data_IF_657524794605
#
_entry.id   IF_657524794605
#
_cell.length_a   1.000
_cell.length_b   1.000
_cell.length_c   1.000
_cell.angle_alpha   90.00
_cell.angle_beta   90.00
_cell.angle_gamma   90.00
#
_symmetry.space_group_name_H-M   'P 1'
#
loop_
_entity.id
_entity.type
_entity.pdbx_description
1 polymer ?
#
# COMPACT_ATOMS: atom_id res chain seq x y z
N UNK A 1 18.07 -7.65 -6.41
CA UNK A 1 16.96 -7.06 -5.92
C UNK A 1 17.18 -5.38 -5.54
N UNK A 2 17.26 -4.58 -6.16
CA UNK A 2 17.03 -2.84 -6.03
C UNK A 2 16.27 -2.73 -4.89
N UNK A 3 17.03 -2.15 -3.71
CA UNK A 3 16.03 -1.66 -2.34
C UNK A 3 14.65 -0.53 -2.97
N UNK A 4 13.82 -0.75 -2.69
CA UNK A 4 12.53 -0.16 -2.80
C UNK A 4 13.15 1.11 -3.12
N UNK A 5 12.75 2.52 -3.41
CA UNK A 5 12.95 4.16 -2.37
C UNK A 5 11.91 3.97 -2.38
N UNK A 6 12.02 4.73 -0.79
CA UNK A 6 10.76 5.34 -0.63
C UNK A 6 11.05 6.44 -0.07
N UNK A 7 9.49 7.93 0.05
CA UNK A 7 9.47 8.53 0.45
C UNK A 7 8.87 9.01 1.81
N UNK A 8 8.81 9.87 2.04
CA UNK A 8 7.83 10.63 3.60
C UNK A 8 6.93 11.33 3.25
N UNK A 9 6.00 11.64 3.19
CA UNK A 9 4.40 12.89 3.30
C UNK A 9 4.32 13.38 4.44
N UNK A 10 5.27 14.44 5.25
CA UNK A 10 4.46 14.96 6.35
C UNK A 10 3.16 15.68 6.41
N UNK A 11 2.48 16.15 5.06
CA UNK A 11 1.27 16.91 4.95
C UNK A 11 0.61 15.54 5.50
N UNK A 12 0.67 14.35 4.80
CA UNK A 12 -0.28 13.18 5.00
C UNK A 12 0.03 12.24 5.43
N UNK A 13 0.78 12.44 6.36
CA UNK A 13 1.75 11.30 7.40
C UNK A 13 1.70 10.22 6.87
N UNK A 14 2.18 10.21 5.48
CA UNK A 14 2.40 9.12 4.49
C UNK A 14 3.75 8.46 4.42
N UNK A 15 3.89 7.25 4.32
CA UNK A 15 5.20 6.83 3.77
C UNK A 15 4.84 5.95 2.15
N UNK A 16 5.31 6.56 1.24
CA UNK A 16 4.90 6.21 -0.69
C UNK A 16 6.21 5.14 -0.35
N UNK A 17 6.06 3.87 -1.11
CA UNK A 17 7.42 3.24 -2.00
C UNK A 17 6.92 2.97 -3.04
N UNK A 18 8.23 2.85 -3.73
CA UNK A 18 8.37 3.02 -5.38
C UNK A 18 9.07 1.32 -5.35
N UNK A 19 8.44 0.59 -5.23
CA UNK A 19 8.83 -1.37 -5.74
C UNK A 19 9.38 -0.96 -7.58
N UNK A 20 10.57 -1.41 -7.46
CA UNK A 20 10.86 -1.89 -8.83
C UNK A 20 11.12 -3.78 -9.39
N UNK A 21 10.29 -3.92 -10.11
CA UNK A 21 10.40 -5.13 -10.45
C UNK A 21 10.84 -5.23 -12.02
N UNK A 22 11.69 -6.76 -12.08
CA UNK A 22 12.16 -6.93 -13.26
C UNK A 22 10.94 -7.78 -14.36
N UNK A 23 9.87 -7.62 -13.37
CA UNK A 23 8.77 -8.79 -14.06
C UNK A 23 7.07 -8.12 -13.42
N UNK A 24 6.50 -8.15 -14.44
CA UNK A 24 5.20 -7.30 -14.00
C UNK A 24 4.38 -8.26 -12.95
N UNK A 25 4.79 -9.55 -13.20
CA UNK A 25 4.00 -10.85 -11.92
C UNK A 25 5.23 -10.98 -10.55
N UNK A 26 5.29 -10.05 -10.37
CA UNK A 26 6.27 -10.05 -9.24
C UNK A 26 5.64 -9.53 -8.15
N UNK A 27 5.75 -10.15 -7.10
CA UNK A 27 4.88 -9.74 -5.32
C UNK A 27 5.77 -8.68 -4.60
N UNK A 28 5.16 -7.72 -3.86
CA UNK A 28 6.62 -7.23 -3.11
C UNK A 28 6.71 -8.57 -1.88
N UNK A 29 8.36 -8.90 -1.54
CA UNK A 29 8.68 -9.55 -0.69
C UNK A 29 7.86 -9.46 0.57
N UNK A 30 7.63 -10.18 1.18
CA UNK A 30 7.07 -10.93 2.33
C UNK A 30 8.09 -10.12 4.18
N UNK A 31 9.02 -10.24 3.49
CA UNK A 31 10.18 -9.22 4.23
C UNK A 31 9.36 -7.64 4.99
N UNK A 32 9.40 -7.10 3.33
CA UNK A 32 8.81 -5.61 3.02
C UNK A 32 7.36 -5.80 3.80
N UNK A 33 6.88 -6.56 3.11
CA UNK A 33 4.93 -6.16 3.80
C UNK A 33 5.43 -6.42 5.37
N UNK A 34 5.47 -6.93 6.14
CA UNK A 34 6.07 -6.67 7.24
C UNK A 34 6.83 -5.87 7.83
N UNK A 35 7.69 -5.39 7.91
CA UNK A 35 8.16 -4.35 7.92
C UNK A 35 7.36 -3.13 7.84
N UNK A 36 6.44 -2.89 6.75
CA UNK A 36 6.27 -1.65 6.37
C UNK A 36 4.57 -2.20 7.35
N UNK A 37 4.03 -3.35 7.65
CA UNK A 37 3.30 -3.66 8.45
C UNK A 37 3.10 -3.07 9.87
N UNK A 38 4.97 -3.35 10.41
CA UNK A 38 5.33 -3.04 11.78
C UNK A 38 5.17 -1.47 12.06
N UNK A 39 5.62 -0.78 11.15
CA UNK A 39 5.76 0.57 10.95
C UNK A 39 4.37 1.68 10.96
N UNK A 40 3.26 0.92 10.27
CA UNK A 40 2.03 1.11 10.42
C UNK A 40 1.01 0.87 11.16
N UNK A 41 1.48 -0.54 12.34
CA UNK A 41 0.58 -1.05 13.03
C UNK A 41 1.37 0.13 14.46
N UNK A 42 2.39 0.44 14.47
CA UNK A 42 2.96 1.40 15.55
C UNK A 42 2.68 2.71 15.35
N UNK A 43 2.13 3.37 14.03
CA UNK A 43 1.81 4.39 13.38
C UNK A 43 2.79 5.62 13.78
N UNK A 44 4.16 5.04 13.84
CA UNK A 44 5.54 5.42 13.64
C UNK A 44 6.43 5.18 12.98
N UNK A 45 7.23 5.61 12.39
CA UNK A 45 8.58 5.34 11.42
C UNK A 45 9.54 5.22 12.59
N UNK A 46 10.67 4.69 11.47
CA UNK A 46 11.90 4.39 12.86
C UNK A 46 13.15 6.02 13.25
N UNK A 47 12.02 7.13 12.29
CA UNK A 47 12.61 8.50 12.67
C UNK A 47 11.62 8.97 13.82
N UNK A 48 10.99 8.35 13.92
CA UNK A 48 9.54 8.88 15.24
C UNK A 48 8.90 9.97 14.63
N UNK A 49 8.78 9.43 13.38
CA UNK A 49 7.39 10.85 12.50
C UNK A 49 6.43 9.73 12.56
N UNK A 50 5.18 10.32 12.57
CA UNK A 50 3.40 10.03 12.60
C UNK A 50 3.90 9.02 11.33
N UNK A 51 2.81 7.96 11.46
CA UNK A 51 2.56 7.33 10.06
C UNK A 51 1.15 6.76 10.18
N UNK A 52 0.46 7.42 9.18
CA UNK A 52 -1.27 7.01 9.27
C UNK A 52 -1.65 6.28 7.93
N UNK A 53 -0.60 6.18 6.98
CA UNK A 53 -0.74 5.30 5.89
C UNK A 53 0.16 4.98 5.25
N UNK A 54 0.37 3.80 4.57
CA UNK A 54 1.73 3.42 3.28
C UNK A 54 1.07 3.19 2.05
N UNK A 55 1.64 3.89 1.16
CA UNK A 55 1.18 3.84 -0.29
C UNK A 55 1.96 2.86 -1.32
N UNK A 56 2.05 1.97 -1.77
CA UNK A 56 2.93 1.32 -2.65
C UNK A 56 2.10 1.76 -3.96
N UNK A 57 3.36 2.48 -4.77
CA UNK A 57 3.03 3.30 -6.02
C UNK A 57 4.31 2.29 -7.39
N UNK A 58 3.09 2.06 -8.16
CA UNK A 58 3.92 1.12 -9.09
C UNK A 58 3.88 1.49 -10.59
N UNK A 59 5.35 1.17 -11.58
CA UNK A 59 4.86 2.22 -12.36
C UNK A 59 4.49 1.30 -13.72
N UNK A 60 3.51 0.12 -13.26
CA UNK A 60 2.75 -0.73 -13.94
C UNK A 60 1.69 -1.19 -13.29
N UNK A 61 0.75 -0.57 -14.29
CA UNK A 61 -0.91 -1.05 -13.78
C UNK A 61 -1.24 -2.92 -12.97
N UNK A 62 -0.11 -3.57 -14.41
CA UNK A 62 -0.13 -4.70 -14.17
C UNK A 62 0.30 -5.33 -12.56
N UNK A 63 1.76 -5.34 -11.57
CA UNK A 63 2.26 -4.85 -11.35
C UNK A 63 1.47 -4.47 -9.92
N UNK A 64 0.57 -2.98 -10.26
CA UNK A 64 -0.34 -2.85 -8.95
C UNK A 64 -1.08 -4.09 -8.93
N UNK A 65 -1.82 -4.66 -9.98
CA UNK A 65 -3.03 -5.19 -9.39
C UNK A 65 -2.63 -6.60 -9.27
N UNK A 66 -1.66 -7.19 -9.60
CA UNK A 66 -1.31 -8.52 -9.54
C UNK A 66 -0.67 -8.19 -7.82
N UNK A 67 -0.65 -6.55 -7.21
CA UNK A 67 -0.04 -7.15 -5.91
C UNK A 67 -1.20 -6.15 -4.88
N UNK A 68 -2.13 -5.77 -5.31
CA UNK A 68 -3.34 -4.86 -4.48
C UNK A 68 -4.20 -5.67 -3.79
N UNK A 69 -4.66 -7.39 -3.91
CA UNK A 69 -5.37 -7.88 -3.08
C UNK A 69 -4.33 -7.96 -1.72
N UNK A 70 -2.43 -8.66 -1.69
CA UNK A 70 -1.89 -8.85 -0.98
C UNK A 70 -1.88 -7.40 0.02
N UNK A 71 -1.70 -5.94 -0.81
CA UNK A 71 -1.55 -5.11 -0.16
C UNK A 71 -2.49 -4.62 0.49
N UNK A 72 -3.93 -4.74 -0.10
CA UNK A 72 -5.52 -4.46 1.11
C UNK A 72 -5.42 -5.57 1.91
N UNK A 73 -5.14 -6.60 2.41
CA UNK A 73 -5.23 -7.10 3.83
C UNK A 73 -4.46 -6.86 4.43
N UNK A 74 -3.30 -5.99 3.93
CA UNK A 74 -2.63 -5.65 4.92
C UNK A 74 -2.58 -3.73 5.65
N UNK A 75 -3.68 -3.31 4.83
CA UNK A 75 -4.03 -2.02 4.42
C UNK A 75 -3.28 -1.09 4.15
N UNK A 76 -2.85 -1.73 2.94
CA UNK A 76 -1.56 -0.92 2.32
C UNK A 76 -2.58 -0.15 1.01
N UNK A 77 -2.19 1.09 0.54
CA UNK A 77 -2.87 1.55 -0.64
C UNK A 77 -2.09 1.16 -1.35
N UNK A 78 -2.45 0.56 -2.64
CA UNK A 78 -2.18 0.65 -3.91
C UNK A 78 -2.10 1.20 -5.15
N UNK A 79 -1.34 2.07 -5.73
CA UNK A 79 -1.56 3.32 -6.79
C UNK A 79 -0.34 2.82 -8.06
N UNK A 80 -0.88 3.51 -9.03
CA UNK A 80 -0.20 3.45 -10.20
C UNK A 80 0.45 4.49 -10.77
N UNK A 81 1.85 5.52 -11.28
CA UNK A 81 2.07 6.44 -11.37
C UNK A 81 3.09 5.95 -12.63
N UNK A 82 2.28 6.80 -14.16
CA UNK A 82 3.09 6.39 -15.25
C UNK A 82 3.54 7.80 -16.18
N UNK A 83 3.52 8.88 -15.05
CA UNK A 83 4.13 10.09 -15.40
C UNK A 83 3.49 11.09 -15.52
N UNK A 84 1.60 10.83 -15.64
CA UNK A 84 0.97 11.88 -15.64
C UNK A 84 -0.06 11.76 -14.40
N UNK A 85 0.75 11.25 -12.91
CA UNK A 85 0.31 11.73 -11.85
C UNK A 85 -0.17 10.17 -10.87
N UNK A 86 -0.12 10.21 -9.50
CA UNK A 86 -0.68 8.92 -9.16
C UNK A 86 -2.01 8.67 -9.03
N UNK A 87 -2.28 7.50 -9.16
CA UNK A 87 -3.85 7.06 -9.60
C UNK A 87 -4.31 5.96 -8.81
N UNK A 88 -5.31 5.75 -7.97
CA UNK A 88 -5.21 3.91 -7.49
C UNK A 88 -6.05 3.26 -8.44
N UNK A 89 -5.61 1.76 -7.82
CA UNK A 89 -5.72 1.12 -8.83
C UNK A 89 -7.22 0.79 -8.86
N UNK A 90 -7.74 0.78 -9.76
CA UNK A 90 -9.27 0.45 -9.99
C UNK A 90 -9.37 -1.05 -10.20
N UNK A 91 -9.32 -1.69 -8.25
CA UNK A 91 -10.21 -2.67 -8.18
C UNK A 91 -10.82 -2.32 -6.48
N UNK A 92 -11.91 -2.73 -6.74
CA UNK A 92 -12.88 -3.26 -5.29
C UNK A 92 -12.09 -3.36 -4.64
N UNK A 93 -11.50 -2.18 -3.81
CA UNK A 93 -11.00 -2.90 -2.32
C UNK A 93 -12.04 -3.46 -1.68
N UNK A 94 -11.11 -4.60 -0.63
CA UNK A 94 -12.66 -5.36 -0.28
C UNK A 94 -13.75 -4.15 0.43
N UNK A 95 -14.71 -4.42 0.14
CA UNK A 95 -15.88 -3.63 0.44
C UNK A 95 -15.76 -3.95 1.79
N UNK A 96 -15.07 -3.80 2.74
CA UNK A 96 -15.69 -4.61 4.31
C UNK A 96 -16.54 -3.55 4.95
N UNK A 97 -18.00 -3.79 4.19
CA UNK A 97 -19.04 -3.07 4.65
C UNK A 97 -19.38 -3.37 6.00
N UNK A 98 -18.66 -3.34 7.25
CA UNK A 98 -18.66 -3.62 8.88
C UNK A 98 -19.66 -3.61 9.56
N UNK A 99 -20.42 -3.12 8.96
CA UNK A 99 -22.30 -2.91 9.02
C UNK A 99 -23.52 -3.36 8.93
N UNK A 100 -23.57 -3.98 8.16
CA UNK A 100 -25.06 -4.57 7.46
C UNK A 100 -25.07 -6.46 7.34
N UNK A 101 -23.71 -6.90 7.52
CA UNK A 101 -24.20 -8.52 7.31
C UNK A 101 -24.11 -9.10 8.75
N UNK A 102 -24.40 -8.41 10.34
CA UNK A 102 -23.94 -9.09 11.63
C UNK A 102 -25.60 -8.41 12.19
N UNK A 103 -27.28 -8.32 10.96
CA UNK A 103 -28.33 -8.37 11.60
C UNK A 103 -28.24 -7.30 12.91
N UNK A 104 -27.64 -6.40 13.47
CA UNK A 104 -27.75 -5.88 14.98
C UNK A 104 -28.81 -4.86 13.74
N UNK A 105 -30.30 -5.25 13.35
CA UNK A 105 -30.99 -4.10 13.32
C UNK A 105 -31.14 -3.83 15.11
N UNK A 106 -31.92 -2.57 15.74
CA UNK A 106 -32.60 -2.38 17.11
C UNK A 106 -33.93 -2.80 17.07
#
# INVERSE_FOLDING_TARGET
MSKPRSDYDASQKLIRVYPTFDSPKTLVPREELNAMGAILQAGKDEEGREVEAIRYVFRSPESAAYNQQALSFMKFQTYVDQGDGEQPVDGDGPEFAVREDFGIDD
#
